data_IF_637917099331
#
_entry.id   IF_637917099331
#
_cell.length_a   1.000
_cell.length_b   1.000
_cell.length_c   1.000
_cell.angle_alpha   90.00
_cell.angle_beta   90.00
_cell.angle_gamma   90.00
#
_symmetry.space_group_name_H-M   'P 1'
#
loop_
_entity.id
_entity.type
_entity.pdbx_description
1 polymer ?
#
# COMPACT_ATOMS: atom_id res chain seq x y z
N UNK A 1 21.54 15.13 3.41
CA UNK A 1 19.93 13.56 3.19
C UNK A 1 19.43 14.67 1.89
N UNK A 2 19.42 15.71 1.37
CA UNK A 2 18.82 16.33 0.64
C UNK A 2 19.42 15.53 -1.03
N UNK A 3 20.50 15.47 -1.72
CA UNK A 3 20.73 14.61 -2.83
C UNK A 3 20.05 13.07 -2.42
N UNK A 4 20.12 12.58 -1.58
CA UNK A 4 19.57 11.09 -1.39
C UNK A 4 18.52 11.09 -1.52
N UNK A 5 17.69 12.15 -1.23
CA UNK A 5 16.23 12.38 -1.03
C UNK A 5 15.56 12.76 -2.41
N UNK A 6 16.20 13.83 -2.61
CA UNK A 6 15.84 13.72 -4.64
C UNK A 6 16.34 12.54 -5.56
N UNK A 7 17.29 11.55 -5.40
CA UNK A 7 17.66 10.85 -5.97
C UNK A 7 15.98 9.71 -5.96
N UNK A 8 14.88 9.62 -5.10
CA UNK A 8 13.97 8.58 -5.15
C UNK A 8 12.73 8.55 -6.08
N UNK A 9 12.37 7.83 -7.07
CA UNK A 9 11.55 7.45 -8.13
C UNK A 9 10.35 8.38 -6.96
N UNK A 10 9.64 9.58 -8.20
CA UNK A 10 8.44 9.96 -7.37
C UNK A 10 8.48 11.07 -6.57
N UNK A 11 10.15 11.58 -6.03
CA UNK A 11 10.09 12.48 -5.34
C UNK A 11 10.28 13.96 -6.31
N UNK A 12 9.59 15.15 -5.95
CA UNK A 12 9.35 15.73 -7.32
C UNK A 12 10.58 17.11 -7.06
N UNK A 13 10.28 17.78 -5.37
CA UNK A 13 10.96 18.40 -4.82
C UNK A 13 11.76 18.25 -3.02
N UNK A 14 12.59 18.69 -3.08
CA UNK A 14 13.17 18.60 -1.82
C UNK A 14 14.00 19.80 -1.06
N UNK A 15 13.15 20.73 -0.58
CA UNK A 15 13.52 21.86 0.14
C UNK A 15 13.89 21.92 1.35
N UNK A 16 15.70 22.53 1.07
CA UNK A 16 15.91 22.88 2.80
C UNK A 16 16.89 24.14 2.68
N UNK A 17 16.98 24.30 3.75
CA UNK A 17 17.58 25.76 3.89
C UNK A 17 18.88 26.96 3.20
N UNK A 18 19.45 25.21 2.61
CA UNK A 18 20.68 25.73 1.06
C UNK A 18 19.85 26.32 0.26
N UNK A 19 18.51 26.38 0.14
CA UNK A 19 17.68 26.72 -1.65
C UNK A 19 17.06 28.06 -1.11
N UNK A 20 16.84 28.84 0.10
CA UNK A 20 16.69 29.96 0.73
C UNK A 20 18.26 30.71 1.28
N UNK A 21 18.96 30.52 1.93
CA UNK A 21 20.41 31.07 2.40
C UNK A 21 21.39 30.97 1.38
N UNK A 22 21.92 31.69 1.54
CA UNK A 22 23.59 31.95 0.97
C UNK A 22 24.20 31.37 1.83
N UNK A 23 24.72 30.30 1.71
CA UNK A 23 25.73 29.40 2.15
C UNK A 23 26.77 30.04 3.18
N UNK A 24 27.12 31.57 2.92
CA UNK A 24 27.85 31.75 3.58
C UNK A 24 27.55 32.40 4.97
N UNK A 25 26.62 32.64 5.71
CA UNK A 25 25.67 32.86 7.08
C UNK A 25 25.59 31.98 8.09
N UNK A 26 26.19 32.24 9.20
CA UNK A 26 25.95 31.36 10.33
C UNK A 26 24.42 31.44 10.58
N UNK A 27 24.02 29.95 10.83
CA UNK A 27 22.45 29.62 11.34
C UNK A 27 22.16 30.97 12.60
N UNK A 28 22.83 31.16 13.37
CA UNK A 28 22.60 32.07 14.33
C UNK A 28 22.42 33.67 14.09
N UNK A 29 22.93 33.55 12.80
CA UNK A 29 22.09 35.26 11.46
C UNK A 29 20.88 35.45 11.59
N UNK A 30 20.83 34.27 11.26
CA UNK A 30 19.14 34.05 10.60
C UNK A 30 18.19 34.54 11.42
N UNK A 31 17.04 34.94 10.81
CA UNK A 31 15.88 35.45 11.36
C UNK A 31 15.29 34.30 11.91
N UNK A 32 14.34 34.46 13.32
CA UNK A 32 13.70 33.34 14.17
C UNK A 32 13.05 33.35 13.18
N UNK A 33 12.01 33.91 12.56
CA UNK A 33 10.94 33.11 11.53
C UNK A 33 11.56 32.09 10.14
N UNK A 34 13.03 32.02 9.54
CA UNK A 34 13.66 31.64 8.84
C UNK A 34 14.33 30.13 9.77
N UNK A 35 15.04 30.47 10.87
CA UNK A 35 15.31 29.22 11.48
C UNK A 35 14.26 28.28 12.21
N UNK A 36 12.86 28.76 12.52
CA UNK A 36 12.12 27.57 13.06
C UNK A 36 10.89 27.06 11.60
N UNK A 37 11.48 27.15 10.54
CA UNK A 37 10.67 26.80 9.42
C UNK A 37 11.98 25.84 8.97
N UNK A 38 13.37 25.50 9.41
CA UNK A 38 13.70 24.76 8.69
C UNK A 38 14.59 23.79 9.97
N UNK A 39 14.79 24.52 10.89
CA UNK A 39 15.04 23.99 11.93
C UNK A 39 14.13 24.02 13.48
N UNK A 40 13.70 22.68 14.15
CA UNK A 40 12.90 22.27 15.49
C UNK A 40 14.07 21.92 16.21
N UNK A 41 13.81 22.22 17.14
CA UNK A 41 14.68 21.08 18.44
C UNK A 41 15.89 21.04 18.36
N UNK A 42 16.64 21.51 17.55
CA UNK A 42 17.98 21.21 16.99
C UNK A 42 18.08 20.29 16.06
N UNK A 43 16.60 19.90 15.55
CA UNK A 43 16.77 19.15 14.74
C UNK A 43 16.46 19.60 12.94
N UNK A 44 17.05 19.13 11.90
CA UNK A 44 16.53 19.60 10.38
C UNK A 44 15.44 18.73 10.14
N UNK A 45 14.87 20.28 9.53
CA UNK A 45 13.73 19.77 8.81
C UNK A 45 13.36 20.47 7.34
N UNK A 46 13.54 18.64 6.61
CA UNK A 46 13.24 18.52 5.15
C UNK A 46 12.22 19.01 4.77
N UNK A 47 11.40 19.63 3.87
CA UNK A 47 10.56 19.66 3.07
C UNK A 47 10.52 18.26 1.95
N UNK A 48 9.70 17.25 1.78
CA UNK A 48 9.76 16.58 0.73
C UNK A 48 8.72 16.54 -0.10
N UNK A 49 8.08 17.08 -1.49
CA UNK A 49 6.60 16.82 -2.40
C UNK A 49 7.33 15.64 -3.20
N UNK A 50 6.08 15.01 -3.20
CA UNK A 50 6.27 13.49 -3.75
C UNK A 50 4.81 13.44 -4.68
N UNK A 51 5.11 13.02 -5.73
CA UNK A 51 3.89 13.12 -7.12
C UNK A 51 2.91 11.94 -6.29
N UNK A 52 1.75 12.52 -6.60
CA UNK A 52 0.33 11.71 -6.06
C UNK A 52 0.43 9.94 -6.35
N UNK A 53 1.08 9.88 -7.83
CA UNK A 53 0.76 8.70 -7.75
C UNK A 53 1.95 7.75 -7.33
N UNK A 54 3.42 8.33 -6.79
CA UNK A 54 4.29 8.02 -6.60
C UNK A 54 4.37 7.41 -5.32
N UNK A 55 3.10 8.27 -4.10
CA UNK A 55 3.27 8.18 -2.69
C UNK A 55 3.65 6.55 -1.75
N UNK A 56 2.79 6.26 -2.71
CA UNK A 56 2.69 4.50 -1.51
C UNK A 56 4.34 3.72 -2.49
N UNK A 57 4.89 4.03 -3.02
CA UNK A 57 6.19 3.79 -3.36
C UNK A 57 7.50 4.66 -2.72
N UNK A 58 7.17 5.67 -3.40
CA UNK A 58 8.33 6.80 -2.13
C UNK A 58 8.57 6.79 -0.76
N UNK A 59 7.27 6.86 -0.26
CA UNK A 59 7.50 6.80 1.39
C UNK A 59 8.03 6.38 1.76
N UNK A 60 7.64 4.57 1.67
CA UNK A 60 8.68 3.70 2.70
C UNK A 60 10.28 3.88 2.11
N UNK A 61 10.77 4.00 0.70
CA UNK A 61 12.06 4.28 0.54
C UNK A 61 12.73 5.72 0.67
N UNK A 62 12.11 6.92 1.07
CA UNK A 62 12.30 7.95 2.23
C UNK A 62 12.43 7.35 3.60
N UNK A 63 11.62 6.18 3.85
CA UNK A 63 11.92 5.80 5.38
C UNK A 63 13.14 5.15 5.92
N UNK A 64 13.41 4.44 4.73
CA UNK A 64 14.66 4.09 4.63
C UNK A 64 15.90 4.39 5.24
N UNK A 65 15.96 5.41 3.82
CA UNK A 65 16.95 6.85 3.73
C UNK A 65 17.19 7.70 5.28
N UNK A 66 15.95 7.90 5.73
CA UNK A 66 16.18 8.90 6.96
C UNK A 66 16.52 7.76 8.22
N UNK A 67 15.63 6.46 7.77
CA UNK A 67 15.81 5.20 9.41
C UNK A 67 14.98 5.35 10.09
N UNK A 68 14.76 5.00 10.76
CA UNK A 68 13.26 4.12 12.44
C UNK A 68 13.83 5.35 13.21
N UNK A 69 15.29 6.00 13.50
CA UNK A 69 15.29 6.85 14.70
C UNK A 69 14.27 8.65 14.01
N UNK A 70 14.81 8.55 12.84
CA UNK A 70 14.06 10.38 12.25
C UNK A 70 12.64 9.53 12.08
N UNK A 71 11.96 11.13 12.16
CA UNK A 71 10.66 11.05 12.32
C UNK A 71 10.10 11.91 10.55
N UNK A 72 8.83 11.20 10.10
CA UNK A 72 8.12 12.15 9.01
C UNK A 72 7.14 12.31 8.88
N UNK A 73 6.42 13.08 8.66
CA UNK A 73 5.05 13.78 8.71
C UNK A 73 4.45 14.04 7.43
N UNK A 74 3.30 14.36 6.90
CA UNK A 74 2.72 14.75 6.18
C UNK A 74 1.47 14.23 5.55
N UNK A 75 1.00 15.00 4.43
CA UNK A 75 0.11 14.42 3.58
C UNK A 75 0.44 12.76 3.00
N UNK A 76 1.20 13.15 2.93
CA UNK A 76 1.69 11.69 1.59
C UNK A 76 2.06 10.63 2.73
N UNK A 77 2.53 10.84 4.11
CA UNK A 77 2.97 9.43 4.83
C UNK A 77 1.72 9.26 5.32
N UNK A 78 0.77 9.58 5.51
CA UNK A 78 -0.21 9.56 5.91
C UNK A 78 -1.14 8.85 4.94
N UNK A 79 -1.13 9.20 4.03
CA UNK A 79 -1.53 8.43 2.58
C UNK A 79 -0.85 7.14 2.63
N UNK A 80 0.04 6.98 2.84
CA UNK A 80 0.64 5.63 2.29
C UNK A 80 0.15 4.78 3.59
N UNK A 81 1.01 5.15 5.05
CA UNK A 81 0.33 4.44 6.12
C UNK A 81 -1.35 4.28 6.21
N UNK A 82 -2.29 5.16 5.23
CA UNK A 82 -3.23 4.26 5.20
C UNK A 82 -3.76 3.14 4.41
N UNK A 83 -3.28 3.80 3.13
CA UNK A 83 -3.14 2.67 2.01
C UNK A 83 -2.45 0.87 2.55
N UNK A 84 -1.41 1.16 3.32
CA UNK A 84 -0.51 -0.07 3.59
C UNK A 84 -1.11 -0.98 4.72
N UNK A 85 -1.86 -0.01 5.55
CA UNK A 85 -2.63 -0.37 6.72
C UNK A 85 -3.78 -0.92 5.82
N UNK A 86 -4.45 -0.64 5.11
CA UNK A 86 -5.82 -0.76 4.25
C UNK A 86 -5.48 -2.59 3.60
N UNK A 87 -4.26 -2.38 2.92
CA UNK A 87 -3.68 -3.57 1.99
C UNK A 87 -3.64 -4.90 3.11
N UNK A 88 -2.83 -4.36 4.38
CA UNK A 88 -2.72 -5.37 5.54
C UNK A 88 -4.62 -6.25 5.93
N UNK A 89 -5.20 -5.00 6.38
CA UNK A 89 -6.26 -5.53 6.78
C UNK A 89 -7.06 -6.57 5.78
N UNK A 90 -7.17 -6.06 4.43
CA UNK A 90 -7.85 -6.82 3.23
C UNK A 90 -7.41 -8.12 3.29
N UNK A 91 -6.22 -8.49 3.79
CA UNK A 91 -5.49 -9.37 3.45
C UNK A 91 -6.06 -10.32 4.46
N UNK A 92 -5.79 -10.16 5.96
CA UNK A 92 -6.69 -10.49 7.18
C UNK A 92 -7.22 -11.07 6.64
N UNK A 93 -8.18 -10.27 6.30
CA UNK A 93 -9.85 -10.23 5.98
C UNK A 93 -10.01 -11.34 4.61
N UNK A 94 -9.17 -11.47 3.72
CA UNK A 94 -9.31 -13.12 2.78
C UNK A 94 -9.37 -14.31 3.55
N UNK A 95 -8.22 -14.17 4.20
CA UNK A 95 -7.37 -15.11 4.84
C UNK A 95 -8.49 -15.64 5.63
N UNK A 96 -9.39 -15.31 6.63
CA UNK A 96 -10.49 -15.15 7.36
C UNK A 96 -11.84 -15.93 6.53
N UNK A 97 -11.82 -14.92 5.52
CA UNK A 97 -12.89 -15.87 4.73
C UNK A 97 -12.53 -17.05 3.96
N UNK A 98 -12.10 -17.20 3.71
CA UNK A 98 -11.30 -18.38 3.09
C UNK A 98 -11.34 -19.98 4.07
N UNK A 99 -11.06 -19.75 5.18
CA UNK A 99 -11.45 -20.60 6.37
C UNK A 99 -12.51 -20.45 6.70
N UNK A 100 -13.40 -19.83 6.77
CA UNK A 100 -14.93 -19.93 6.74
C UNK A 100 -15.55 -20.44 5.85
N UNK A 101 -15.63 -20.06 4.34
CA UNK A 101 -15.91 -21.01 3.01
C UNK A 101 -15.24 -22.55 3.27
N UNK A 102 -14.43 -22.54 3.55
CA UNK A 102 -13.05 -24.28 4.12
C UNK A 102 -14.33 -25.00 4.82
N UNK A 103 -15.33 -24.21 6.05
CA UNK A 103 -15.55 -24.78 6.73
C UNK A 103 -16.90 -25.11 6.54
N UNK A 104 -17.81 -24.16 6.03
CA UNK A 104 -18.73 -24.38 5.41
C UNK A 104 -19.03 -25.28 4.45
N UNK A 105 -18.15 -25.24 3.20
CA UNK A 105 -17.91 -26.62 2.55
C UNK A 105 -17.93 -27.62 2.92
N UNK A 106 -16.78 -27.85 4.20
CA UNK A 106 -16.55 -28.91 5.15
C UNK A 106 -18.03 -29.63 5.62
N UNK A 107 -18.86 -29.08 6.28
CA UNK A 107 -19.88 -29.16 6.86
C UNK A 107 -21.10 -29.68 5.79
N UNK A 108 -20.87 -28.97 4.48
CA UNK A 108 -22.04 -29.10 3.33
C UNK A 108 -22.12 -30.28 2.38
N UNK A 109 -20.92 -30.53 2.35
CA UNK A 109 -20.40 -31.49 1.27
C UNK A 109 -19.79 -32.63 1.69
N UNK A 110 -20.55 -33.81 1.34
CA UNK A 110 -20.62 -35.09 2.07
C UNK A 110 -18.76 -35.97 1.55
N UNK A 111 -17.76 -34.96 0.67
CA UNK A 111 -16.53 -35.47 0.15
C UNK A 111 -15.85 -34.44 0.72
N UNK A 112 -14.58 -35.07 1.40
CA UNK A 112 -13.90 -34.05 2.19
C UNK A 112 -12.62 -33.35 1.27
N UNK A 113 -12.39 -33.81 0.11
CA UNK A 113 -11.56 -33.30 -1.18
C UNK A 113 -11.94 -32.08 -1.98
N UNK A 114 -13.41 -32.32 -2.15
CA UNK A 114 -14.01 -31.42 -2.58
C UNK A 114 -14.09 -30.07 -2.41
N UNK A 115 -14.02 -29.53 -0.98
CA UNK A 115 -13.73 -28.22 -0.70
C UNK A 115 -12.34 -27.52 -1.14
N UNK A 116 -11.60 -28.59 -1.27
CA UNK A 116 -9.91 -27.94 -1.15
C UNK A 116 -10.13 -27.47 -2.58
N UNK A 117 -10.07 -28.67 -3.62
CA UNK A 117 -10.14 -28.81 -5.15
C UNK A 117 -10.65 -27.30 -5.39
N UNK A 118 -11.70 -26.71 -5.04
CA UNK A 118 -12.40 -25.53 -5.63
C UNK A 118 -11.71 -24.41 -4.76
N UNK A 119 -11.41 -24.71 -3.84
CA UNK A 119 -10.23 -23.50 -3.36
C UNK A 119 -9.10 -23.40 -4.08
N UNK A 120 -8.41 -24.53 -3.96
CA UNK A 120 -7.44 -24.03 -5.12
C UNK A 120 -7.48 -23.62 -6.47
N UNK A 121 -8.50 -23.97 -7.16
CA UNK A 121 -9.38 -23.26 -8.31
C UNK A 121 -9.26 -21.78 -8.38
N UNK A 122 -10.41 -21.67 -7.11
CA UNK A 122 -10.32 -19.92 -7.06
C UNK A 122 -9.20 -19.22 -6.85
N UNK A 123 -8.00 -19.52 -5.93
CA UNK A 123 -7.06 -19.36 -5.55
C UNK A 123 -5.95 -18.82 -6.43
N UNK A 124 -6.12 -19.86 -7.50
CA UNK A 124 -5.30 -19.89 -8.49
C UNK A 124 -5.94 -18.86 -10.08
N UNK A 125 -6.75 -18.39 -9.75
CA UNK A 125 -8.06 -17.69 -10.65
C UNK A 125 -7.70 -16.23 -9.89
N UNK A 126 -7.69 -16.06 -8.33
CA UNK A 126 -7.08 -14.59 -7.93
C UNK A 126 -5.50 -14.49 -7.98
N UNK A 127 -4.82 -15.58 -7.92
CA UNK A 127 -3.28 -15.16 -8.39
C UNK A 127 -2.93 -14.71 -9.64
N UNK A 128 -3.92 -15.64 -10.78
CA UNK A 128 -3.47 -14.65 -12.47
C UNK A 128 -3.74 -13.90 -12.13
N UNK A 129 -5.29 -13.21 -11.84
CA UNK A 129 -5.93 -11.74 -11.85
C UNK A 129 -5.17 -10.46 -11.26
N UNK A 130 -4.19 -11.38 -9.90
CA UNK A 130 -3.03 -10.36 -9.25
C UNK A 130 -1.96 -10.11 -10.04
N UNK A 131 -1.84 -11.04 -10.65
CA UNK A 131 -0.35 -11.18 -11.14
C UNK A 131 -0.37 -10.51 -12.96
N UNK A 132 -1.51 -10.62 -13.43
CA UNK A 132 -1.97 -9.57 -15.06
C UNK A 132 -2.02 -8.30 -14.36
N UNK A 133 -2.66 -7.76 -13.09
CA UNK A 133 -2.69 -6.61 -12.84
C UNK A 133 -1.08 -5.80 -13.09
N UNK A 134 -0.36 -6.84 -12.27
CA UNK A 134 1.08 -6.26 -12.51
C UNK A 134 1.60 -6.33 -14.07
N UNK A 135 1.07 -6.98 -14.96
CA UNK A 135 1.99 -6.86 -16.20
C UNK A 135 1.01 -5.52 -17.01
N UNK A 136 0.09 -5.58 -16.63
CA UNK A 136 -0.75 -4.38 -17.37
C UNK A 136 -0.94 -2.66 -16.98
N UNK A 137 -0.39 -2.82 -15.24
CA UNK A 137 0.10 -1.07 -15.19
C UNK A 137 -1.25 -1.47 -13.72
N UNK A 138 -0.69 -0.55 -12.87
CA UNK A 138 -1.66 -0.51 -11.95
C UNK A 138 -2.68 0.53 -12.14
N UNK A 139 -3.81 -1.32 -11.74
CA UNK A 139 -5.09 -0.58 -11.59
C UNK A 139 -5.47 -0.69 -10.26
N UNK A 140 -6.61 0.99 -10.29
CA UNK A 140 -7.43 1.24 -8.91
C UNK A 140 -6.85 0.28 -7.94
N UNK A 141 -6.59 0.29 -7.14
CA UNK A 141 -6.60 -0.60 -5.44
C UNK A 141 -8.31 -0.76 -5.08
N UNK A 142 -9.03 0.31 -5.44
CA UNK A 142 -10.20 -0.39 -5.44
C UNK A 142 -11.03 -1.46 -6.29
N UNK A 143 -10.72 -1.06 -7.53
CA UNK A 143 -10.92 -1.98 -8.94
C UNK A 143 -10.38 -3.28 -8.53
N UNK A 144 -9.26 -3.52 -8.20
CA UNK A 144 -8.61 -4.68 -7.64
C UNK A 144 -9.18 -5.65 -6.85
N UNK A 145 -9.69 -4.67 -5.60
CA UNK A 145 -10.45 -5.29 -4.45
C UNK A 145 -11.63 -6.05 -4.68
N UNK A 146 -12.37 -5.00 -5.76
CA UNK A 146 -13.76 -5.37 -5.65
C UNK A 146 -13.71 -6.55 -6.74
N UNK A 147 -12.86 -6.45 -7.50
CA UNK A 147 -12.71 -7.72 -8.72
C UNK A 147 -12.88 -9.10 -8.43
N UNK A 148 -12.17 -9.01 -7.16
CA UNK A 148 -11.57 -10.50 -6.89
C UNK A 148 -12.89 -10.87 -5.64
N UNK A 149 -13.59 -9.69 -5.39
CA UNK A 149 -14.64 -10.28 -4.11
C UNK A 149 -15.85 -10.89 -5.49
N UNK A 150 -16.15 -9.96 -6.39
CA UNK A 150 -17.26 -10.58 -7.32
C UNK A 150 -16.70 -11.43 -7.88
N UNK A 151 -15.45 -12.07 -8.43
CA UNK A 151 -15.22 -13.05 -8.66
C UNK A 151 -15.74 -14.03 -7.67
N UNK A 152 -15.15 -14.32 -6.75
CA UNK A 152 -15.30 -15.17 -5.79
C UNK A 152 -16.80 -15.75 -5.58
N UNK A 153 -18.27 -14.16 -5.57
CA UNK A 153 -19.48 -14.38 -5.55
C UNK A 153 -20.19 -15.27 -6.50
N UNK A 154 -19.79 -14.67 -8.09
CA UNK A 154 -19.85 -15.09 -8.65
C UNK A 154 -19.39 -16.66 -9.51
N UNK A 155 -18.46 -16.56 -8.82
CA UNK A 155 -18.04 -18.22 -8.98
C UNK A 155 -18.87 -19.41 -8.09
N UNK A 156 -19.04 -18.80 -6.75
CA UNK A 156 -19.63 -19.43 -5.76
C UNK A 156 -21.28 -20.21 -6.04
N UNK A 157 -22.18 -18.80 -6.42
CA UNK A 157 -23.35 -18.85 -7.29
C UNK A 157 -23.44 -20.08 -8.15
N UNK A 158 -22.43 -20.14 -9.26
CA UNK A 158 -22.44 -21.02 -10.81
C UNK A 158 -22.04 -22.29 -9.84
N UNK A 159 -21.20 -22.99 -8.75
CA UNK A 159 -20.98 -23.60 -8.45
C UNK A 159 -22.29 -24.41 -7.88
N UNK A 160 -23.17 -23.55 -6.79
CA UNK A 160 -24.02 -24.21 -6.08
C UNK A 160 -25.57 -24.39 -7.27
N UNK A 161 -25.42 -23.26 -8.17
CA UNK A 161 -26.60 -23.51 -9.60
C UNK A 161 -26.21 -25.10 -10.68
N UNK A 162 -24.53 -25.56 -10.12
CA UNK A 162 -24.59 -26.74 -10.93
C UNK A 162 -24.52 -27.94 -10.21
N UNK A 163 -24.56 -27.98 -9.03
CA UNK A 163 -24.32 -28.92 -8.27
C UNK A 163 -25.79 -29.15 -7.97
N UNK A 164 -26.68 -28.07 -7.95
CA UNK A 164 -28.45 -28.27 -8.03
C UNK A 164 -29.07 -28.63 -8.72
N UNK A 165 -28.33 -28.87 -10.29
CA UNK A 165 -28.74 -28.75 -11.32
C UNK A 165 -28.73 -30.73 -11.88
N UNK A 166 -27.70 -31.28 -11.33
CA UNK A 166 -27.52 -32.30 -11.66
C UNK A 166 -27.39 -33.33 -10.49
N UNK A 167 -28.37 -32.73 -9.27
CA UNK A 167 -28.92 -33.51 -8.22
C UNK A 167 -30.50 -33.48 -8.72
#
# INVERSE_FOLDING_TARGET
>A
YKEKLGKIKGVEEVTWLDDVNYLDMPIDMLSKDTRDLYYKDNTALYTVTIGEDSINSAVPEIRKVIGDDNAMTGSAVSTAEATSSTVSEIKKIAVIAVLIVLLVLCLTTSSWLEPFIVLLGIGVAVLINAGTNLMFGEVSFVTNAAGSILQLAVSLDYSVFLIHSFS
#
